data_IF_732904460874
#
_entry.id   IF_732904460874
#
_cell.length_a   1.000
_cell.length_b   1.000
_cell.length_c   1.000
_cell.angle_alpha   90.00
_cell.angle_beta   90.00
_cell.angle_gamma   90.00
#
_symmetry.space_group_name_H-M   'P 1'
#
loop_
_entity.id
_entity.type
_entity.pdbx_description
1 polymer ?
#
# COMPACT_ATOMS: atom_id res chain seq x y z
N UNK A 1 53.25 -1.62 17.19
CA UNK A 1 52.53 -0.65 17.87
C UNK A 1 51.43 -0.46 16.75
N UNK A 2 50.56 -0.68 16.35
CA UNK A 2 49.51 0.06 15.85
C UNK A 2 48.55 0.96 16.42
N UNK A 3 48.28 1.74 16.24
CA UNK A 3 47.45 2.85 17.11
C UNK A 3 46.22 3.07 16.22
N UNK A 4 44.78 1.99 16.48
CA UNK A 4 43.78 2.15 15.74
C UNK A 4 42.98 2.76 16.40
N UNK A 5 42.77 4.08 16.48
CA UNK A 5 41.86 5.22 17.25
C UNK A 5 40.75 5.06 16.35
N UNK A 6 39.78 3.99 16.69
CA UNK A 6 37.82 3.68 16.53
C UNK A 6 37.61 4.18 17.51
N UNK A 7 36.92 5.78 17.53
CA UNK A 7 36.03 6.37 18.28
C UNK A 7 34.79 5.02 19.01
N UNK A 8 34.90 4.93 20.31
CA UNK A 8 33.88 3.90 20.97
C UNK A 8 32.56 4.51 20.63
N UNK A 9 31.95 3.64 19.57
CA UNK A 9 30.84 4.12 19.45
C UNK A 9 29.91 3.34 20.47
N UNK A 10 28.90 4.21 21.21
CA UNK A 10 28.18 3.53 22.50
C UNK A 10 26.96 3.08 21.17
N UNK A 11 26.42 1.89 21.33
CA UNK A 11 25.49 0.93 20.63
C UNK A 11 24.29 2.08 21.62
N UNK A 12 23.01 2.86 20.30
CA UNK A 12 21.69 3.33 21.61
C UNK A 12 20.70 2.42 21.01
N UNK A 13 19.67 2.01 21.62
CA UNK A 13 18.43 1.57 21.77
C UNK A 13 17.33 2.05 20.52
N UNK A 14 17.10 1.81 19.57
CA UNK A 14 15.98 2.99 19.21
C UNK A 14 14.58 3.27 20.28
N UNK A 15 14.09 4.21 20.30
CA UNK A 15 13.19 4.03 21.45
C UNK A 15 11.89 3.65 20.65
N UNK A 16 11.52 2.43 22.00
CA UNK A 16 10.22 1.56 21.60
C UNK A 16 9.25 2.63 21.69
N UNK A 17 8.26 2.99 20.59
CA UNK A 17 7.09 3.83 20.19
C UNK A 17 5.91 2.98 20.33
N UNK A 18 5.84 1.51 20.44
CA UNK A 18 4.57 0.78 20.38
C UNK A 18 4.19 0.91 18.82
N UNK A 19 5.01 1.65 17.91
CA UNK A 19 4.05 1.62 17.01
C UNK A 19 5.05 1.30 15.43
N UNK A 20 4.35 -0.24 15.39
CA UNK A 20 4.96 -1.00 14.15
C UNK A 20 4.11 -0.59 13.08
N UNK A 21 4.48 -0.22 12.06
CA UNK A 21 4.19 0.49 10.80
C UNK A 21 4.56 -0.90 10.24
N UNK A 22 3.21 -1.70 9.86
CA UNK A 22 3.57 -2.67 8.94
C UNK A 22 2.67 -2.63 7.55
N UNK A 23 3.44 -2.76 6.27
CA UNK A 23 2.98 -2.50 4.69
C UNK A 23 2.30 -3.81 3.79
N UNK A 24 0.94 -4.00 3.42
CA UNK A 24 0.80 -5.37 2.64
C UNK A 24 0.45 -4.52 1.21
N UNK A 25 0.05 -5.53 0.65
CA UNK A 25 -0.15 -5.29 -0.91
C UNK A 25 -0.32 -7.02 -1.68
N UNK A 26 -1.68 -6.49 -2.10
CA UNK A 26 -2.69 -7.40 -2.14
C UNK A 26 -3.00 -7.33 -3.40
N UNK A 27 -3.18 -8.34 -4.55
CA UNK A 27 -4.14 -8.17 -5.75
C UNK A 27 -5.17 -8.62 -5.67
N UNK A 28 -6.04 -8.77 -6.36
CA UNK A 28 -7.50 -8.93 -6.44
C UNK A 28 -7.97 -9.34 -8.11
N UNK A 29 -8.25 -10.60 -8.53
CA UNK A 29 -8.21 -10.89 -9.71
C UNK A 29 -9.74 -10.98 -10.15
N UNK A 30 -10.54 -10.29 -10.34
CA UNK A 30 -11.87 -10.19 -10.56
C UNK A 30 -12.60 -11.23 -11.78
N UNK A 31 -11.50 -11.52 -12.58
CA UNK A 31 -12.06 -12.08 -14.25
C UNK A 31 -10.74 -11.77 -15.53
N UNK A 32 -10.89 -12.33 -16.48
CA UNK A 32 -10.24 -12.34 -17.46
C UNK A 32 -10.41 -11.45 -18.14
N UNK A 33 -9.49 -11.10 -19.56
CA UNK A 33 -9.37 -10.48 -20.51
C UNK A 33 -10.16 -8.83 -19.83
N UNK A 34 -10.71 -7.90 -21.16
CA UNK A 34 -10.68 -6.63 -20.99
C UNK A 34 -12.21 -6.40 -20.24
N UNK A 35 -12.32 -5.63 -18.88
CA UNK A 35 -13.51 -5.33 -18.39
C UNK A 35 -13.50 -4.11 -18.11
N UNK A 36 -14.25 -3.31 -17.63
CA UNK A 36 -14.98 -1.73 -18.02
C UNK A 36 -14.66 -1.57 -16.44
N UNK A 37 -14.89 -2.21 -15.36
CA UNK A 37 -14.32 -2.45 -13.89
C UNK A 37 -15.32 -2.11 -13.14
N UNK A 38 -15.51 -1.63 -11.81
CA UNK A 38 -16.15 -1.65 -10.92
C UNK A 38 -17.23 -0.48 -11.38
N UNK A 39 -18.35 -0.84 -11.06
CA UNK A 39 -19.75 0.44 -11.45
C UNK A 39 -19.70 1.99 -10.71
N UNK A 40 -18.89 2.02 -9.58
CA UNK A 40 -18.78 2.96 -8.90
C UNK A 40 -17.57 3.19 -8.94
N UNK A 41 -16.18 2.88 -9.45
CA UNK A 41 -14.95 3.32 -9.56
C UNK A 41 -14.53 2.74 -8.33
N UNK A 42 -13.45 3.57 -7.63
CA UNK A 42 -12.86 2.79 -6.38
C UNK A 42 -14.14 2.68 -5.03
N UNK A 43 -14.91 3.48 -5.20
CA UNK A 43 -16.22 3.46 -4.12
C UNK A 43 -16.58 2.18 -3.94
N UNK A 44 -16.55 1.48 -5.25
CA UNK A 44 -17.74 0.09 -4.87
C UNK A 44 -15.99 -0.87 -4.56
N UNK A 45 -14.66 -0.22 -3.95
CA UNK A 45 -13.80 -1.09 -3.50
C UNK A 45 -14.28 -0.83 -2.35
N UNK A 46 -14.40 -2.36 -0.93
CA UNK A 46 -14.81 -1.81 0.43
C UNK A 46 -13.58 -2.77 1.10
N UNK A 47 -13.07 -2.00 1.92
CA UNK A 47 -12.46 -2.58 3.26
C UNK A 47 -12.95 -2.71 4.41
N UNK A 48 -13.48 -3.64 4.59
CA UNK A 48 -14.15 -4.52 5.91
C UNK A 48 -15.95 -3.25 5.75
N UNK A 49 -16.33 -3.57 4.36
CA UNK A 49 -17.94 -3.41 4.26
C UNK A 49 -17.66 -2.16 4.05
N UNK A 50 -16.51 -1.00 4.34
CA UNK A 50 -16.80 0.69 4.28
C UNK A 50 -15.84 0.98 2.59
N UNK A 51 -16.77 1.71 2.02
CA UNK A 51 -15.92 2.73 0.39
C UNK A 51 -15.11 2.82 0.96
N UNK A 52 -13.89 2.87 -0.51
CA UNK A 52 -12.52 3.33 0.10
C UNK A 52 -12.55 4.93 -0.34
N UNK A 53 -13.74 5.49 -0.77
CA UNK A 53 -14.32 6.79 -1.39
C UNK A 53 -15.44 7.23 -1.09
N UNK A 54 -15.56 8.50 -0.77
CA UNK A 54 -17.04 8.98 -0.24
C UNK A 54 -17.94 9.30 -2.08
N UNK A 55 -18.89 9.73 -2.17
CA UNK A 55 -19.57 9.39 -3.16
C UNK A 55 -19.04 10.99 -4.24
N UNK A 56 -18.23 12.07 -3.41
CA UNK A 56 -17.23 12.70 -4.31
C UNK A 56 -15.98 12.71 -4.68
N UNK A 57 -15.35 11.02 -4.31
CA UNK A 57 -14.38 10.04 -4.53
C UNK A 57 -13.19 10.87 -3.82
N UNK A 58 -13.34 11.79 -2.47
CA UNK A 58 -12.42 11.70 -1.31
C UNK A 58 -12.09 10.39 -0.47
N UNK A 59 -11.04 10.35 -0.15
CA UNK A 59 -11.14 9.20 0.38
C UNK A 59 -11.46 8.61 1.87
N UNK A 60 -12.20 7.93 2.40
CA UNK A 60 -12.52 7.57 3.58
C UNK A 60 -11.67 6.61 4.67
N UNK A 61 -10.91 6.28 4.03
CA UNK A 61 -10.16 5.42 4.72
C UNK A 61 -8.60 5.72 4.51
N UNK A 62 -8.07 6.39 5.42
CA UNK A 62 -6.26 6.69 4.78
C UNK A 62 -5.68 5.67 4.81
N UNK A 63 -4.38 5.96 4.39
CA UNK A 63 -3.07 4.93 4.32
C UNK A 63 -3.46 3.69 3.59
N UNK A 64 -4.63 4.00 2.81
CA UNK A 64 -4.70 2.42 1.60
C UNK A 64 -4.95 3.47 0.22
N UNK A 65 -3.68 3.34 -0.35
CA UNK A 65 -3.60 3.22 -2.07
C UNK A 65 -4.40 1.86 -3.09
N UNK A 66 -5.48 2.32 -3.67
CA UNK A 66 -6.12 1.11 -4.63
C UNK A 66 -5.81 1.70 -6.13
N UNK A 67 -5.76 0.58 -6.92
CA UNK A 67 -5.76 0.96 -8.42
C UNK A 67 -6.46 -0.41 -9.11
N UNK A 68 -7.54 0.21 -10.22
CA UNK A 68 -7.86 -0.76 -11.06
C UNK A 68 -7.25 -0.97 -12.49
N UNK A 69 -6.87 -2.21 -12.48
CA UNK A 69 -6.44 -2.77 -14.01
C UNK A 69 -7.68 -3.16 -15.09
N UNK A 70 -7.93 -2.83 -16.14
CA UNK A 70 -9.16 -3.55 -16.72
C UNK A 70 -8.56 -4.62 -17.14
N UNK A 71 -7.47 -5.25 -16.96
CA UNK A 71 -7.18 -6.67 -17.48
C UNK A 71 -6.99 -6.47 -19.39
N UNK A 72 -6.26 -5.64 -19.80
CA UNK A 72 -5.99 -5.86 -21.38
C UNK A 72 -4.76 -6.15 -21.07
N UNK A 73 -4.49 -6.36 -22.65
CA UNK A 73 -3.39 -7.06 -23.08
C UNK A 73 -2.02 -7.10 -22.49
N UNK A 74 -1.87 -5.31 -22.88
CA UNK A 74 -0.95 -4.65 -22.60
C UNK A 74 -1.00 -4.13 -21.08
N UNK A 75 -0.23 -4.73 -20.06
CA UNK A 75 -0.31 -3.59 -18.74
C UNK A 75 1.29 -3.35 -18.42
N UNK A 76 1.45 -2.34 -17.31
CA UNK A 76 2.89 -2.03 -16.78
C UNK A 76 3.07 -2.78 -15.62
N UNK A 77 4.26 -2.92 -15.28
CA UNK A 77 4.50 -3.91 -13.97
C UNK A 77 3.25 -3.31 -12.80
N UNK A 78 3.35 -4.17 -11.71
CA UNK A 78 2.60 -3.43 -10.11
C UNK A 78 3.96 -2.85 -10.12
N UNK A 79 3.58 -1.40 -8.95
CA UNK A 79 4.52 -0.68 -8.17
C UNK A 79 4.72 -1.73 -6.69
#
# INVERSE_FOLDING_TARGET
MGKGGGKAHTPREAKDNLKSTQMMSVIDAVGEGPIEGPVKGLQSILVNKTPLTDTDGNPVIHGVTAVWRAGEQEQTPPE
#
